data_IF_924952311106
#
_entry.id   IF_924952311106
#
_cell.length_a   1.000
_cell.length_b   1.000
_cell.length_c   1.000
_cell.angle_alpha   90.00
_cell.angle_beta   90.00
_cell.angle_gamma   90.00
#
_symmetry.space_group_name_H-M   'P 1'
#
loop_
_entity.id
_entity.type
_entity.pdbx_description
1 polymer ?
#
# COMPACT_ATOMS: atom_id res chain seq x y z
N UNK A 1 3.25 -17.15 0.96
CA UNK A 1 2.33 -16.87 0.00
C UNK A 1 1.25 -17.42 0.62
N UNK A 2 0.23 -16.55 0.67
CA UNK A 2 -1.07 -17.02 1.32
C UNK A 2 -2.34 -16.28 0.23
N UNK A 3 -3.32 -17.17 -0.24
CA UNK A 3 -3.97 -17.48 -0.94
C UNK A 3 -4.74 -18.23 -1.59
N UNK A 4 -5.60 -17.96 -2.44
CA UNK A 4 -6.84 -19.20 -3.22
C UNK A 4 -5.93 -19.79 -4.59
N UNK A 5 -6.73 -21.14 -3.88
CA UNK A 5 -5.61 -22.33 -5.71
C UNK A 5 -6.53 -22.70 -6.52
N UNK A 6 -7.87 -22.08 -6.49
CA UNK A 6 -9.18 -22.54 -7.63
C UNK A 6 -9.31 -20.63 -8.31
N UNK A 7 -8.49 -20.01 -7.63
CA UNK A 7 -8.71 -18.27 -8.74
C UNK A 7 -7.30 -17.96 -9.37
N UNK A 8 -7.89 -18.00 -10.75
CA UNK A 8 -6.22 -17.35 -11.53
C UNK A 8 -5.80 -16.40 -11.17
N UNK A 9 -5.83 -15.65 -10.74
CA UNK A 9 -5.74 -14.56 -10.52
C UNK A 9 -4.68 -14.32 -9.29
N UNK A 10 -4.49 -15.16 -8.23
CA UNK A 10 -4.37 -15.59 -6.85
C UNK A 10 -3.23 -16.51 -7.40
N UNK A 11 -3.28 -17.47 -7.91
CA UNK A 11 -2.27 -18.42 -9.15
C UNK A 11 -0.91 -17.63 -9.28
N UNK A 12 -1.45 -16.31 -10.68
CA UNK A 12 -0.49 -15.67 -10.73
C UNK A 12 0.10 -14.81 -10.43
N UNK A 13 -0.40 -14.26 -9.03
CA UNK A 13 0.12 -13.57 -7.90
C UNK A 13 1.11 -14.32 -7.50
N UNK A 14 0.74 -15.45 -7.04
CA UNK A 14 1.80 -16.83 -5.93
C UNK A 14 2.86 -17.10 -7.19
N UNK A 15 2.75 -17.52 -8.82
CA UNK A 15 4.18 -17.44 -9.55
C UNK A 15 4.66 -16.35 -9.60
N UNK A 16 4.41 -15.50 -10.29
CA UNK A 16 5.07 -14.32 -9.72
C UNK A 16 5.71 -14.09 -8.77
N UNK A 17 5.17 -13.98 -7.57
CA UNK A 17 6.52 -13.63 -6.72
C UNK A 17 7.62 -14.90 -6.14
N UNK A 18 6.87 -16.22 -6.66
CA UNK A 18 8.03 -17.05 -6.44
C UNK A 18 9.00 -16.84 -7.35
N UNK A 19 9.02 -16.68 -8.95
CA UNK A 19 9.55 -16.41 -9.57
C UNK A 19 10.92 -15.19 -9.37
N UNK A 20 10.46 -13.88 -9.01
CA UNK A 20 10.84 -12.95 -8.62
C UNK A 20 12.08 -13.59 -7.44
N UNK A 21 11.26 -13.89 -6.40
CA UNK A 21 12.16 -14.79 -4.76
C UNK A 21 12.98 -15.80 -5.11
N UNK A 22 12.92 -17.20 -6.45
CA UNK A 22 13.91 -17.42 -7.05
C UNK A 22 15.05 -16.67 -7.76
N UNK A 23 14.60 -15.67 -8.19
CA UNK A 23 15.93 -15.21 -9.09
C UNK A 23 16.48 -14.60 -8.15
N UNK A 24 16.33 -13.85 -7.13
CA UNK A 24 17.17 -13.86 -6.18
C UNK A 24 17.92 -14.97 -4.98
N UNK A 25 17.73 -15.83 -5.09
CA UNK A 25 18.16 -16.87 -4.65
C UNK A 25 17.72 -17.32 -3.56
N UNK A 26 16.22 -17.06 -3.13
CA UNK A 26 15.49 -16.94 -2.06
C UNK A 26 14.38 -18.37 -2.15
N UNK A 27 14.38 -18.61 -3.49
CA UNK A 27 13.66 -19.98 -4.31
C UNK A 27 13.19 -20.88 -2.97
N UNK A 28 14.69 -21.54 -2.24
CA UNK A 28 14.32 -22.41 -1.33
C UNK A 28 13.36 -22.09 -0.19
N UNK A 29 13.27 -20.41 0.23
CA UNK A 29 12.76 -20.47 1.35
C UNK A 29 11.06 -20.16 1.42
N UNK A 30 10.52 -20.57 -0.16
CA UNK A 30 9.20 -20.14 -0.46
C UNK A 30 8.48 -21.34 0.03
N UNK A 31 7.45 -20.81 0.96
CA UNK A 31 5.85 -21.58 1.29
C UNK A 31 4.92 -20.88 0.69
N UNK A 32 4.03 -21.80 0.74
CA UNK A 32 2.48 -21.64 0.34
C UNK A 32 1.68 -21.94 0.67
N UNK A 33 0.53 -21.21 1.20
CA UNK A 33 -0.51 -21.37 1.92
C UNK A 33 -1.86 -21.37 0.92
N UNK A 34 -2.87 -22.09 -0.21
CA UNK A 34 -3.80 -21.62 -0.37
C UNK A 34 -4.95 -22.76 0.00
N UNK A 35 -6.28 -21.86 0.16
CA UNK A 35 -7.63 -22.20 0.23
C UNK A 35 -8.32 -22.38 -1.46
N UNK A 36 -9.20 -23.14 -1.07
CA UNK A 36 -10.21 -23.02 -1.72
C UNK A 36 -11.01 -21.65 -1.81
N UNK A 37 -11.25 -20.69 -2.91
CA UNK A 37 -12.21 -19.94 -2.47
C UNK A 37 -13.62 -20.39 -2.68
N UNK A 38 -14.13 -20.21 -1.18
CA UNK A 38 -15.38 -19.99 -0.71
C UNK A 38 -16.61 -18.94 -1.72
N UNK A 39 -17.54 -19.29 -1.50
CA UNK A 39 -18.55 -18.25 -2.32
C UNK A 39 -19.33 -18.13 -0.92
N UNK A 40 -18.84 -18.45 0.32
CA UNK A 40 -18.98 -18.14 1.57
C UNK A 40 -18.08 -17.48 2.33
N UNK A 41 -18.06 -15.98 2.37
CA UNK A 41 -17.61 -15.35 3.16
C UNK A 41 -16.78 -15.84 4.39
N UNK A 42 -18.00 -16.47 5.45
CA UNK A 42 -18.20 -16.29 6.74
C UNK A 42 -17.45 -17.64 6.95
N UNK A 43 -17.18 -18.44 6.01
CA UNK A 43 -16.37 -19.83 6.67
C UNK A 43 -15.13 -19.83 6.03
N UNK A 44 -13.65 -19.92 7.29
CA UNK A 44 -12.42 -19.45 6.96
C UNK A 44 -12.61 -20.98 8.08
N UNK A 45 -11.14 -21.82 8.15
CA UNK A 45 -10.59 -22.59 9.10
C UNK A 45 -9.67 -21.99 9.70
N UNK A 46 -9.84 -20.99 10.27
CA UNK A 46 -8.81 -20.65 11.14
C UNK A 46 -8.06 -21.66 11.75
N UNK A 47 -7.89 -22.52 12.57
CA UNK A 47 -7.13 -23.92 13.03
C UNK A 47 -6.04 -23.93 11.88
N UNK A 48 -6.33 -24.78 10.58
CA UNK A 48 -5.42 -25.04 9.73
C UNK A 48 -4.66 -23.87 9.26
N UNK A 49 -5.14 -22.63 9.12
CA UNK A 49 -4.06 -21.64 8.59
C UNK A 49 -2.95 -20.96 9.92
N UNK A 50 -4.14 -20.72 11.06
CA UNK A 50 -2.88 -20.71 12.39
C UNK A 50 -2.30 -21.60 12.54
N UNK A 51 -2.43 -22.69 12.22
CA UNK A 51 -1.08 -23.98 12.43
C UNK A 51 0.18 -23.70 10.96
N UNK A 52 -0.46 -23.27 10.66
CA UNK A 52 0.70 -23.49 8.98
C UNK A 52 1.63 -21.94 9.81
N UNK A 53 1.10 -20.88 10.32
CA UNK A 53 1.89 -20.11 10.63
C UNK A 53 2.73 -20.17 11.40
N UNK A 54 1.93 -20.96 12.82
CA UNK A 54 2.99 -21.54 13.85
C UNK A 54 4.27 -22.00 13.02
N UNK A 55 4.09 -22.81 11.93
CA UNK A 55 4.91 -23.58 11.44
C UNK A 55 5.88 -22.85 10.46
N UNK A 56 5.86 -21.46 10.21
CA UNK A 56 6.55 -21.11 9.66
C UNK A 56 8.37 -20.30 10.14
N UNK A 57 9.31 -20.59 9.66
CA UNK A 57 10.19 -19.99 10.29
C UNK A 57 10.28 -18.28 10.44
N UNK A 58 10.59 -18.04 11.50
CA UNK A 58 10.81 -16.60 12.03
C UNK A 58 12.02 -15.83 11.98
N UNK A 59 12.16 -14.75 11.63
CA UNK A 59 11.27 -13.62 11.26
C UNK A 59 11.06 -14.43 9.72
N UNK A 60 9.65 -14.25 9.26
CA UNK A 60 9.11 -14.59 7.87
C UNK A 60 8.30 -13.00 7.55
N UNK A 61 8.82 -12.91 5.75
CA UNK A 61 7.79 -12.09 5.19
C UNK A 61 6.66 -12.67 4.39
N UNK A 62 5.29 -12.50 4.46
CA UNK A 62 4.30 -13.13 3.92
C UNK A 62 3.32 -12.33 2.79
N UNK A 63 3.52 -12.64 1.61
CA UNK A 63 2.71 -11.60 0.39
C UNK A 63 0.99 -12.74 0.67
N UNK A 64 -0.22 -11.74 0.91
CA UNK A 64 -0.88 -12.40 0.91
C UNK A 64 -1.96 -11.85 -0.75
N UNK A 65 -2.58 -12.38 -1.30
CA UNK A 65 -2.97 -12.38 -2.33
C UNK A 65 -3.58 -11.44 -2.76
N UNK A 66 -4.21 -11.00 -1.79
CA UNK A 66 -5.48 -9.71 -1.77
C UNK A 66 -5.67 -8.86 -0.12
N UNK A 67 -6.01 -7.85 -0.24
CA UNK A 67 -6.15 -7.34 1.18
C UNK A 67 -7.19 -7.45 2.21
N UNK A 68 -8.02 -8.68 1.76
CA UNK A 68 -8.76 -9.20 2.62
C UNK A 68 -8.05 -10.40 3.31
N UNK A 69 -6.69 -10.90 2.92
CA UNK A 69 -6.71 -12.24 3.24
C UNK A 69 -5.29 -11.55 3.90
N UNK A 70 -4.87 -10.55 3.62
CA UNK A 70 -3.87 -10.37 4.79
C UNK A 70 -4.07 -9.38 5.95
N UNK A 71 -5.52 -8.67 5.70
CA UNK A 71 -6.40 -8.99 7.21
C UNK A 71 -6.79 -9.78 8.06
N UNK A 72 -6.94 -11.08 7.55
CA UNK A 72 -7.24 -12.23 8.09
C UNK A 72 -5.95 -12.89 9.09
N UNK A 73 -5.06 -12.70 8.12
CA UNK A 73 -3.76 -12.59 8.67
C UNK A 73 -3.09 -11.84 9.93
N UNK A 74 -3.47 -10.93 9.61
CA UNK A 74 -3.60 -9.30 10.91
C UNK A 74 -3.78 -10.41 11.57
N UNK A 75 -5.42 -10.35 11.77
CA UNK A 75 -6.54 -10.61 12.92
C UNK A 75 -5.78 -12.22 13.69
N UNK A 76 -5.05 -12.90 12.98
CA UNK A 76 -4.79 -14.22 13.48
C UNK A 76 -3.49 -13.83 14.10
N UNK A 77 -2.67 -13.01 13.87
CA UNK A 77 -1.52 -13.04 14.47
C UNK A 77 -1.70 -12.14 15.87
N UNK A 78 -2.78 -11.20 15.54
CA UNK A 78 -2.88 -10.62 16.93
C UNK A 78 -3.76 -11.25 17.78
N UNK A 79 -4.67 -12.54 17.85
CA UNK A 79 -5.58 -13.07 18.64
C UNK A 79 -4.61 -14.22 18.93
N UNK A 80 -3.38 -14.98 18.96
CA UNK A 80 -2.46 -15.35 18.86
C UNK A 80 -1.16 -14.65 19.38
N UNK A 81 -1.16 -13.43 19.64
CA UNK A 81 0.28 -12.69 20.20
C UNK A 81 1.70 -13.01 19.05
N UNK A 82 1.55 -13.07 18.07
CA UNK A 82 2.19 -13.51 17.17
C UNK A 82 2.73 -11.79 16.67
N UNK A 83 3.89 -11.04 16.80
CA UNK A 83 3.83 -9.64 16.47
C UNK A 83 3.75 -9.55 15.23
N UNK A 84 3.35 -8.61 14.58
CA UNK A 84 3.50 -7.92 12.86
C UNK A 84 4.11 -6.55 13.00
N UNK A 85 4.99 -6.19 12.53
CA UNK A 85 5.72 -7.09 11.49
C UNK A 85 7.37 -7.78 11.97
N UNK A 86 7.38 -7.56 13.53
CA UNK A 86 8.34 -8.42 13.73
C UNK A 86 9.09 -9.63 13.60
N UNK A 87 7.65 -10.47 13.89
CA UNK A 87 7.43 -12.26 13.85
C UNK A 87 7.19 -12.11 11.80
N UNK A 88 6.33 -11.85 11.68
CA UNK A 88 5.58 -11.84 10.76
C UNK A 88 5.52 -10.69 10.20
N UNK A 89 5.74 -10.22 8.33
CA UNK A 89 5.65 -8.67 7.99
C UNK A 89 4.47 -9.54 6.89
N UNK A 90 3.66 -8.63 6.20
CA UNK A 90 2.70 -8.84 5.76
C UNK A 90 2.14 -7.48 4.99
N UNK A 91 2.23 -8.37 3.42
CA UNK A 91 1.84 -7.41 2.43
C UNK A 91 0.63 -7.64 1.96
N UNK A 92 -0.34 -6.66 1.67
CA UNK A 92 -1.17 -7.32 1.13
C UNK A 92 -1.36 -6.88 -0.38
N UNK A 93 -2.63 -7.13 -1.17
CA UNK A 93 -2.30 -6.05 -2.93
C UNK A 93 -3.93 -5.82 -3.13
N UNK A 94 -4.15 -4.86 -3.91
CA UNK A 94 -5.46 -3.73 -4.23
C UNK A 94 -5.61 -2.31 -3.78
N UNK A 95 -4.79 -2.57 -2.21
CA UNK A 95 -5.01 -1.02 -1.52
C UNK A 95 -6.40 -0.54 -1.22
N UNK A 96 -7.01 -1.61 -1.04
CA UNK A 96 -8.42 -1.26 -0.03
C UNK A 96 -7.96 -0.14 1.45
N UNK A 97 -8.61 0.60 1.07
CA UNK A 97 -8.19 1.46 2.08
C UNK A 97 -9.04 1.35 3.53
N UNK A 98 -10.20 0.52 3.35
CA UNK A 98 -10.92 0.76 4.72
C UNK A 98 -10.70 -0.68 5.07
N UNK A 99 -10.17 -1.84 4.39
CA UNK A 99 -9.21 -2.73 5.07
C UNK A 99 -8.03 -2.55 5.08
N UNK A 100 -7.26 -1.81 4.81
CA UNK A 100 -5.64 -2.01 5.34
C UNK A 100 -5.89 -0.72 6.30
N UNK A 101 -6.80 0.29 6.27
CA UNK A 101 -7.08 0.92 7.87
C UNK A 101 -7.10 0.38 8.77
N UNK A 102 -8.21 -0.88 8.70
CA UNK A 102 -9.01 -1.76 9.93
C UNK A 102 -7.73 -2.48 10.48
N UNK A 103 -7.25 -3.03 9.69
CA UNK A 103 -6.20 -4.04 9.99
C UNK A 103 -5.12 -3.60 11.24
N UNK A 104 -5.13 -3.89 12.23
CA UNK A 104 -4.39 -4.09 13.29
C UNK A 104 -2.91 -4.78 13.14
N UNK A 105 -1.71 -4.98 13.12
CA UNK A 105 -1.49 -3.22 12.29
C UNK A 105 -2.15 -2.70 10.90
N UNK A 106 -2.12 -1.73 10.63
CA UNK A 106 -2.12 -0.89 9.52
C UNK A 106 -1.58 -1.88 8.44
N UNK A 107 -2.51 -2.67 7.50
CA UNK A 107 -1.95 -2.76 6.16
C UNK A 107 -1.04 -2.31 5.12
N UNK A 108 0.07 -2.89 4.92
CA UNK A 108 1.13 -2.27 3.78
C UNK A 108 0.21 -3.17 2.31
N UNK A 109 0.28 -2.78 0.78
CA UNK A 109 -0.24 -2.79 0.48
C UNK A 109 -0.30 -2.79 -0.76
N UNK A 110 -0.32 -3.40 -2.19
CA UNK A 110 0.33 -3.22 -3.56
C UNK A 110 -0.75 -2.22 -3.92
N UNK A 111 -0.59 -1.04 -5.07
CA UNK A 111 -1.57 -0.49 -5.29
C UNK A 111 -1.75 -0.90 -7.31
N UNK A 112 -3.03 -0.37 -7.51
CA UNK A 112 -3.35 -0.75 -8.66
C UNK A 112 -3.61 0.34 -9.28
N UNK A 113 -3.62 0.59 -10.73
CA UNK A 113 -4.35 1.66 -11.44
C UNK A 113 -5.99 1.34 -11.82
N UNK A 114 -6.72 0.88 -10.81
CA UNK A 114 -8.33 0.19 -10.95
C UNK A 114 -8.94 1.46 -12.36
N UNK A 115 -8.47 2.82 -11.83
CA UNK A 115 -9.08 4.06 -12.61
C UNK A 115 -8.88 4.08 -13.85
N UNK A 116 -7.70 3.68 -14.52
CA UNK A 116 -7.47 3.55 -16.19
C UNK A 116 -7.57 2.29 -16.80
N UNK A 117 -7.73 1.32 -15.93
CA UNK A 117 -8.21 0.02 -15.94
C UNK A 117 -9.65 0.16 -16.54
N UNK A 118 -10.71 0.65 -15.53
CA UNK A 118 -12.01 1.05 -16.06
C UNK A 118 -11.89 1.85 -17.12
N UNK A 119 -11.35 2.87 -17.48
CA UNK A 119 -11.51 3.68 -18.51
C UNK A 119 -10.82 2.95 -19.61
N UNK A 120 -10.15 2.32 -19.99
CA UNK A 120 -9.37 1.89 -21.04
C UNK A 120 -10.17 0.92 -21.65
N UNK A 121 -11.01 -0.31 -20.77
CA UNK A 121 -11.66 -1.29 -21.07
C UNK A 121 -13.13 -0.64 -21.53
N UNK A 122 -13.97 1.30 -20.70
CA UNK A 122 -14.83 1.81 -21.99
C UNK A 122 -14.37 2.33 -23.03
N UNK A 123 -13.32 3.08 -23.90
CA UNK A 123 -12.36 3.57 -24.51
C UNK A 123 -12.67 1.90 -25.33
N UNK A 124 -11.92 0.79 -25.02
CA UNK A 124 -11.93 -0.19 -26.09
C UNK A 124 -14.08 -0.51 -26.25
N UNK A 125 -15.00 -0.75 -25.15
CA UNK A 125 -16.02 -0.74 -25.52
C UNK A 125 -16.56 0.30 -26.57
N UNK A 126 -16.24 1.59 -26.09
CA UNK A 126 -16.72 2.52 -27.51
C UNK A 126 -16.52 2.27 -28.67
N UNK A 127 -15.22 2.04 -28.95
CA UNK A 127 -14.43 1.61 -30.15
C UNK A 127 -15.02 0.28 -31.02
N UNK A 128 -15.21 -0.87 -29.89
CA UNK A 128 -16.43 -1.80 -30.92
C UNK A 128 -17.73 -1.46 -30.97
N UNK A 129 -18.45 -0.67 -30.22
CA UNK A 129 -19.97 -0.11 -30.79
C UNK A 129 -19.78 0.76 -32.00
N UNK A 130 -18.33 1.38 -32.17
CA UNK A 130 -18.34 2.34 -33.57
C UNK A 130 -18.15 1.60 -34.68
N UNK A 131 -17.61 -0.02 -34.54
CA UNK A 131 -17.65 -1.07 -35.25
C UNK A 131 -16.16 -0.83 -35.90
N UNK A 132 -14.75 -0.25 -35.09
CA UNK A 132 -13.90 -0.11 -35.02
C UNK A 132 -13.00 -1.69 -35.25
N UNK A 133 -12.26 -1.92 -37.06
CA UNK A 133 -11.45 -2.73 -36.19
C UNK A 133 -10.38 -2.76 -35.30
N UNK A 134 -10.78 -4.11 -34.03
CA UNK A 134 -9.58 -3.27 -32.69
C UNK A 134 -9.42 -5.11 -32.67
N UNK A 135 -7.53 -4.84 -33.19
CA UNK A 135 -6.95 -6.21 -32.56
C UNK A 135 -7.51 -6.11 -31.18
N UNK A 136 -7.26 -7.79 -30.73
CA UNK A 136 -7.14 -8.23 -29.37
C UNK A 136 -6.14 -7.16 -28.83
N UNK A 137 -6.73 -6.65 -27.62
CA UNK A 137 -5.55 -6.18 -26.64
C UNK A 137 -6.37 -6.41 -25.32
N UNK A 138 -5.34 -6.71 -24.21
CA UNK A 138 -5.86 -6.37 -22.83
C UNK A 138 -5.38 -5.10 -22.55
N UNK A 139 -6.45 -4.94 -21.99
CA UNK A 139 -6.45 -4.11 -20.29
C UNK A 139 -5.24 -4.81 -19.14
N UNK A 140 -4.18 -4.19 -18.95
CA UNK A 140 -2.81 -4.48 -18.39
C UNK A 140 -3.23 -3.68 -17.33
N UNK A 141 -3.40 -4.11 -15.69
CA UNK A 141 -3.57 -3.46 -15.01
C UNK A 141 -2.35 -3.68 -14.43
N UNK A 142 -1.25 -2.20 -14.34
CA UNK A 142 -0.04 -2.01 -14.01
C UNK A 142 -0.13 -1.98 -12.69
N UNK A 143 0.68 -1.97 -11.42
CA UNK A 143 1.13 -1.53 -9.94
C UNK A 143 1.83 -0.64 -10.48
N UNK A 144 1.32 0.56 -9.31
CA UNK A 144 1.64 2.02 -9.16
C UNK A 144 2.59 2.07 -8.37
N UNK A 145 2.65 1.83 -7.17
CA UNK A 145 2.85 1.59 -5.88
C UNK A 145 2.55 0.43 -4.54
N UNK A 146 3.47 0.73 -3.60
CA UNK A 146 3.57 0.03 -2.84
C UNK A 146 3.21 0.93 -1.67
N UNK A 147 2.17 1.03 -1.06
CA UNK A 147 1.53 1.59 0.20
C UNK A 147 2.18 1.09 1.37
N UNK A 148 3.57 1.99 1.78
CA UNK A 148 3.87 1.29 3.02
C UNK A 148 2.96 1.33 4.61
N UNK A 149 3.14 0.78 5.11
CA UNK A 149 2.25 0.87 6.67
C UNK A 149 2.66 -0.12 7.53
N UNK A 150 2.21 -0.11 8.55
CA UNK A 150 2.99 -0.68 10.12
C UNK A 150 3.07 -2.47 9.85
N UNK A 151 2.36 -3.15 8.72
CA UNK A 151 2.19 -3.98 8.80
C UNK A 151 3.42 -4.89 7.94
N UNK A 152 4.29 -3.94 7.23
CA UNK A 152 5.71 -3.98 6.89
C UNK A 152 6.91 -3.05 7.05
N UNK A 153 6.59 -2.50 8.02
CA UNK A 153 7.18 -1.26 8.58
C UNK A 153 7.96 -2.21 9.41
N UNK A 154 9.34 -2.65 9.15
CA UNK A 154 10.51 -3.53 9.39
C UNK A 154 11.39 -2.77 10.35
N UNK A 155 10.93 -1.82 11.32
CA UNK A 155 11.59 -1.27 12.42
C UNK A 155 11.67 -2.18 13.30
N UNK A 156 12.19 -3.47 13.20
CA UNK A 156 13.07 -4.52 14.10
C UNK A 156 13.80 -4.33 15.04
N UNK A 157 12.91 -3.03 15.50
CA UNK A 157 13.94 -2.85 16.94
C UNK A 157 13.59 -3.11 18.04
N UNK A 158 14.55 -4.03 18.55
CA UNK A 158 14.54 -3.95 20.32
C UNK A 158 13.81 -2.85 21.24
N UNK A 159 14.31 -1.72 20.74
CA UNK A 159 14.50 -0.69 21.67
C UNK A 159 12.91 -0.16 21.29
N UNK A 160 12.20 -0.44 22.38
CA UNK A 160 10.97 -0.32 22.96
C UNK A 160 10.82 1.34 22.71
N UNK A 161 11.97 2.20 23.33
CA UNK A 161 11.74 3.73 22.92
C UNK A 161 11.16 4.41 21.45
N UNK A 162 12.41 3.61 21.06
CA UNK A 162 12.29 4.17 19.01
C UNK A 162 10.91 3.34 18.88
N UNK A 163 10.63 2.39 19.15
CA UNK A 163 9.09 2.04 18.79
C UNK A 163 7.83 2.79 19.10
N UNK A 164 8.26 3.41 19.94
CA UNK A 164 7.08 4.46 20.97
C UNK A 164 7.28 5.41 19.83
N UNK A 165 8.52 6.31 19.67
CA UNK A 165 8.43 6.63 18.46
C UNK A 165 8.18 6.97 17.06
N UNK A 166 8.34 5.54 16.82
CA UNK A 166 7.78 5.30 15.36
C UNK A 166 6.09 5.18 15.47
N UNK A 167 5.26 4.28 16.55
CA UNK A 167 4.27 4.91 16.49
C UNK A 167 3.47 6.21 16.55
N UNK A 168 4.20 7.05 17.53
CA UNK A 168 4.14 8.25 17.86
C UNK A 168 3.82 8.79 16.11
N UNK A 169 5.07 9.36 15.50
CA UNK A 169 5.40 9.54 14.14
C UNK A 169 4.24 8.96 13.02
N UNK A 170 3.55 7.78 13.15
CA UNK A 170 2.83 7.52 11.82
C UNK A 170 1.23 7.95 12.41
N UNK A 171 1.00 7.61 14.04
CA UNK A 171 -0.24 8.32 14.15
C UNK A 171 -0.57 9.51 13.74
N UNK A 172 0.38 11.01 14.11
CA UNK A 172 0.38 11.86 13.92
C UNK A 172 1.06 12.77 12.42
N UNK A 173 0.97 11.61 11.52
CA UNK A 173 1.38 11.73 9.78
C UNK A 173 1.28 13.27 9.52
N UNK A 174 0.01 13.87 9.63
CA UNK A 174 -0.53 15.07 9.03
C UNK A 174 -0.43 16.22 9.94
N UNK A 175 0.33 16.02 10.98
CA UNK A 175 0.02 17.14 11.82
C UNK A 175 1.77 18.01 11.77
N UNK A 176 2.10 18.49 12.29
CA UNK A 176 3.48 19.53 12.62
C UNK A 176 4.26 18.77 13.88
N UNK A 177 4.76 17.44 13.51
CA UNK A 177 5.68 16.69 14.09
C UNK A 177 7.12 17.61 14.63
N UNK A 178 7.14 17.77 15.78
CA UNK A 178 8.77 18.15 16.07
C UNK A 178 9.59 17.20 16.77
N UNK A 179 10.63 17.16 16.77
CA UNK A 179 11.60 16.30 17.78
C UNK A 179 11.58 16.30 18.96
N UNK A 180 11.28 17.91 19.56
CA UNK A 180 10.52 17.90 21.12
C UNK A 180 9.21 17.25 21.36
N UNK A 181 8.36 16.98 20.27
CA UNK A 181 7.08 16.23 20.74
C UNK A 181 7.32 14.77 20.43
N UNK A 182 8.77 14.40 20.19
CA UNK A 182 9.12 12.96 20.04
C UNK A 182 9.71 12.51 21.36
N UNK A 183 10.49 13.50 22.06
CA UNK A 183 11.53 13.46 22.97
C UNK A 183 9.74 13.33 24.33
N UNK A 184 8.70 14.03 24.00
CA UNK A 184 8.02 13.82 25.33
C UNK A 184 7.66 12.51 25.69
N UNK A 185 7.78 11.68 24.65
CA UNK A 185 7.09 10.62 24.76
C UNK A 185 8.02 9.31 25.20
N UNK A 186 9.04 9.70 25.11
CA UNK A 186 10.21 8.70 25.96
C UNK A 186 11.12 9.38 26.96
N UNK A 187 11.37 8.38 27.93
CA UNK A 187 12.40 8.91 28.57
C UNK A 187 13.91 9.08 28.30
N UNK A 188 14.13 9.56 27.39
CA UNK A 188 15.43 9.78 26.47
C UNK A 188 15.67 11.05 26.19
N UNK A 189 16.94 11.51 26.56
CA UNK A 189 17.72 12.85 26.18
C UNK A 189 17.12 13.29 24.56
N UNK A 190 17.26 13.97 23.75
CA UNK A 190 17.49 14.76 22.49
C UNK A 190 18.54 13.87 21.99
N UNK A 191 19.18 13.83 22.66
CA UNK A 191 20.83 13.68 21.41
C UNK A 191 20.97 11.73 21.65
N UNK A 192 20.56 11.30 22.39
CA UNK A 192 19.86 9.88 23.02
C UNK A 192 19.08 9.48 21.72
N UNK A 193 18.07 10.01 21.76
CA UNK A 193 17.34 9.75 20.94
C UNK A 193 16.94 9.77 19.63
N UNK A 194 17.88 10.97 18.83
CA UNK A 194 18.73 11.24 17.79
C UNK A 194 19.25 9.84 17.38
N UNK A 195 20.28 9.82 18.00
CA UNK A 195 21.37 8.99 18.28
C UNK A 195 20.46 7.23 17.80
N UNK A 196 20.03 6.92 18.63
CA UNK A 196 19.23 5.59 18.29
C UNK A 196 18.43 5.67 17.22
N UNK A 197 17.51 7.00 17.10
CA UNK A 197 16.64 6.43 16.00
C UNK A 197 17.38 6.27 14.64
N UNK A 198 18.40 7.02 14.39
CA UNK A 198 19.52 7.13 13.64
C UNK A 198 20.11 5.66 13.18
N UNK A 199 20.53 5.18 14.34
CA UNK A 199 20.64 3.33 14.02
C UNK A 199 19.58 2.45 13.64
N UNK A 200 18.50 2.56 14.16
CA UNK A 200 17.37 1.75 13.85
C UNK A 200 17.28 2.20 12.01
N UNK A 201 17.03 3.76 11.98
CA UNK A 201 16.37 3.88 10.62
C UNK A 201 16.84 4.35 9.44
N UNK A 202 18.53 4.32 9.71
CA UNK A 202 19.76 4.69 8.91
C UNK A 202 19.22 6.47 8.64
N UNK A 203 18.49 7.04 9.00
CA UNK A 203 17.92 8.25 8.69
C UNK A 203 18.01 9.09 9.81
N UNK A 204 17.90 10.58 9.73
CA UNK A 204 17.06 11.16 10.83
C UNK A 204 16.06 11.54 11.11
N UNK A 205 15.65 12.10 12.33
CA UNK A 205 14.23 11.97 12.15
C UNK A 205 13.40 12.91 11.43
N UNK A 206 14.11 14.13 11.37
CA UNK A 206 13.34 14.74 10.03
C UNK A 206 13.41 14.36 8.82
N UNK A 207 14.18 13.57 8.61
CA UNK A 207 14.30 12.97 6.87
C UNK A 207 13.13 11.87 6.76
N UNK A 208 13.12 11.08 8.10
CA UNK A 208 12.11 10.02 8.14
C UNK A 208 10.49 10.67 8.02
N UNK A 209 10.50 11.55 8.73
CA UNK A 209 9.03 12.30 8.72
C UNK A 209 8.96 12.74 7.61
N UNK A 210 9.73 13.44 6.53
CA UNK A 210 9.45 13.85 5.95
C UNK A 210 9.45 12.74 4.46
N UNK A 211 9.76 12.04 4.50
CA UNK A 211 10.00 10.93 3.58
C UNK A 211 8.14 10.03 3.78
N UNK A 212 7.96 9.69 4.68
CA UNK A 212 6.68 9.39 4.69
C UNK A 212 5.43 10.37 4.32
N UNK A 213 5.54 11.58 4.60
CA UNK A 213 4.70 12.80 4.07
C UNK A 213 4.74 12.68 2.85
N UNK A 214 6.05 12.62 2.34
CA UNK A 214 6.20 12.40 0.63
C UNK A 214 5.12 11.37 -0.08
N UNK A 215 5.34 10.16 0.54
CA UNK A 215 4.74 9.35 -0.15
C UNK A 215 3.10 9.54 0.65
N UNK A 216 2.66 9.89 1.50
CA UNK A 216 1.43 10.65 1.65
C UNK A 216 1.00 11.33 0.57
N UNK A 217 2.17 12.34 0.48
CA UNK A 217 1.56 13.18 -1.08
C UNK A 217 1.18 12.61 -2.16
N UNK A 218 2.25 11.95 -2.48
CA UNK A 218 1.75 11.32 -3.66
C UNK A 218 0.64 10.63 -3.68
N UNK A 219 0.47 9.54 -2.47
CA UNK A 219 -0.95 9.07 -2.98
C UNK A 219 -2.16 9.76 -3.19
N UNK A 220 -1.92 11.03 -2.39
CA UNK A 220 -3.17 11.82 -2.20
C UNK A 220 -3.20 12.77 -3.55
N UNK A 221 -2.04 12.90 -4.10
CA UNK A 221 -1.80 13.45 -5.92
C UNK A 221 -2.50 13.13 -6.75
N UNK A 222 -3.06 11.62 -6.57
CA UNK A 222 -3.23 10.42 -7.33
C UNK A 222 -4.91 10.06 -7.27
N UNK A 223 -5.70 10.73 -6.11
CA UNK A 223 -7.10 10.51 -5.91
C UNK A 223 -8.03 11.79 -5.62
N UNK A 224 -7.29 13.26 -5.67
CA UNK A 224 -7.56 14.21 -5.50
C UNK A 224 -7.52 15.05 -6.90
N UNK A 225 -8.21 15.86 -7.03
CA UNK A 225 -7.75 17.08 -8.24
C UNK A 225 -7.56 18.48 -7.84
N UNK A 226 -7.64 18.37 -6.51
CA UNK A 226 -6.91 19.61 -5.69
C UNK A 226 -5.98 20.15 -5.50
N UNK A 227 -5.36 21.04 -5.83
CA UNK A 227 -4.66 22.30 -6.47
C UNK A 227 -3.49 21.11 -5.17
N UNK A 228 -1.98 21.31 -6.38
CA UNK A 228 -1.12 20.15 -5.19
C UNK A 228 -0.34 21.25 -3.87
N UNK A 229 -0.81 22.81 -3.67
CA UNK A 229 -0.56 23.25 -2.77
C UNK A 229 -1.46 23.00 -1.28
N UNK A 230 -2.62 22.45 -1.75
CA UNK A 230 -3.76 22.10 -0.59
C UNK A 230 -4.04 21.00 -0.41
N UNK A 231 -2.78 19.89 -1.66
CA UNK A 231 -2.74 18.49 -1.59
C UNK A 231 -1.52 18.81 -0.27
N UNK A 232 -0.19 19.58 -0.49
CA UNK A 232 0.94 19.40 0.76
C UNK A 232 0.66 19.88 1.98
N UNK A 233 -0.15 21.03 2.12
CA UNK A 233 -0.88 21.79 3.15
C UNK A 233 -1.69 20.32 3.95
N UNK A 234 -2.65 19.78 3.42
CA UNK A 234 -2.85 18.42 3.80
C UNK A 234 -2.23 16.97 4.55
N UNK A 235 -0.92 17.58 4.16
CA UNK A 235 0.30 16.06 4.75
C UNK A 235 1.21 17.46 5.45
N UNK A 236 0.42 18.36 6.27
CA UNK A 236 1.77 19.02 6.74
C UNK A 236 2.70 19.19 6.40
N UNK A 237 2.91 19.63 4.89
CA UNK A 237 4.02 20.55 4.36
C UNK A 237 3.38 22.14 3.81
N UNK A 238 4.27 22.78 4.29
CA UNK A 238 4.04 24.45 4.33
C UNK A 238 5.63 24.87 3.32
N UNK A 239 6.30 24.25 2.86
CA UNK A 239 7.49 24.56 1.71
C UNK A 239 7.28 23.68 0.26
N UNK A 240 6.44 24.27 -0.48
CA UNK A 240 6.62 23.73 -2.17
C UNK A 240 7.89 23.57 -2.66
N UNK A 241 8.57 24.57 -2.50
CA UNK A 241 9.86 24.75 -3.35
C UNK A 241 10.67 23.42 -2.51
N UNK A 242 10.58 23.19 -1.44
CA UNK A 242 11.64 22.42 -0.97
C UNK A 242 10.77 20.77 -1.02
N UNK A 243 9.39 20.83 -1.13
CA UNK A 243 8.74 19.45 -1.60
C UNK A 243 8.74 19.28 -2.61
N UNK A 244 8.49 20.03 -3.80
CA UNK A 244 8.63 19.52 -5.27
C UNK A 244 10.13 18.90 -5.48
N UNK A 245 11.16 19.69 -4.83
CA UNK A 245 12.96 19.00 -5.09
C UNK A 245 12.65 17.92 -4.66
N UNK A 246 12.70 17.54 -3.12
CA UNK A 246 12.56 16.38 -2.53
C UNK A 246 11.56 15.13 -3.59
N UNK A 247 10.74 16.10 -3.92
CA UNK A 247 9.72 14.95 -4.61
C UNK A 247 10.29 14.13 -6.02
N UNK A 248 11.06 15.44 -6.47
CA UNK A 248 11.88 15.01 -7.67
C UNK A 248 13.17 13.50 -7.36
N UNK A 249 13.71 14.05 -6.24
CA UNK A 249 14.98 13.58 -5.99
C UNK A 249 14.39 11.84 -5.62
N UNK A 250 12.97 11.49 -4.54
CA UNK A 250 12.40 10.26 -4.47
C UNK A 250 11.65 9.95 -5.66
N UNK A 251 11.41 10.13 -6.25
CA UNK A 251 10.16 9.65 -7.24
C UNK A 251 10.61 10.19 -8.86
N UNK A 252 11.90 10.73 -9.30
CA UNK A 252 12.39 10.89 -10.71
C UNK A 252 12.01 12.13 -10.94
N UNK A 253 10.66 12.30 -10.87
CA UNK A 253 9.77 13.69 -11.66
C UNK A 253 9.27 14.47 -10.52
N UNK A 254 8.55 15.59 -11.34
CA UNK A 254 8.18 16.55 -10.35
C UNK A 254 6.64 16.04 -10.15
N UNK A 255 6.21 16.45 -9.02
CA UNK A 255 4.51 16.49 -8.38
C UNK A 255 3.57 16.74 -9.63
N UNK A 256 3.71 17.74 -10.36
CA UNK A 256 2.83 18.01 -11.49
C UNK A 256 2.83 16.59 -12.72
N UNK A 257 4.35 16.47 -12.66
CA UNK A 257 4.32 15.24 -14.19
C UNK A 257 4.03 14.09 -13.25
N UNK A 258 3.93 13.47 -12.02
CA UNK A 258 3.72 12.53 -11.48
C UNK A 258 1.96 12.40 -11.60
N UNK A 259 1.30 13.35 -11.17
CA UNK A 259 -0.49 13.57 -11.14
C UNK A 259 -0.16 13.30 -12.57
N UNK A 260 -0.10 13.92 -13.76
CA UNK A 260 -0.44 13.98 -14.85
C UNK A 260 -0.20 12.54 -15.72
N UNK A 261 1.00 11.83 -15.47
CA UNK A 261 1.07 10.68 -15.81
C UNK A 261 0.48 9.42 -15.09
N UNK A 262 0.43 9.50 -13.63
CA UNK A 262 -0.82 8.64 -12.51
C UNK A 262 -2.44 9.16 -12.48
N UNK A 263 -2.72 10.40 -12.36
CA UNK A 263 -3.35 10.33 -12.16
C UNK A 263 -4.37 11.08 -13.66
N UNK A 264 -5.30 9.72 -13.83
CA UNK A 264 -6.20 9.34 -15.00
C UNK A 264 -7.79 9.85 -14.78
N UNK A 265 -7.46 11.06 -15.45
CA UNK A 265 -8.85 11.62 -15.96
C UNK A 265 -10.00 11.47 -14.96
N UNK A 266 -9.76 13.27 -13.83
CA UNK A 266 -10.63 13.53 -13.57
C UNK A 266 -11.65 14.38 -14.64
N UNK A 267 -10.82 15.01 -15.85
CA UNK A 267 -11.47 15.81 -16.63
C UNK A 267 -13.02 14.89 -17.48
N UNK A 268 -12.96 13.47 -17.91
CA UNK A 268 -13.57 12.63 -18.46
C UNK A 268 -14.91 12.48 -17.58
N UNK A 269 -14.67 12.51 -15.66
CA UNK A 269 -15.73 12.07 -15.10
C UNK A 269 -16.81 13.11 -14.71
N UNK A 270 -16.22 14.16 -15.17
CA UNK A 270 -16.84 15.92 -15.21
C UNK A 270 -17.58 16.17 -16.37
N UNK A 271 -16.64 15.73 -17.68
CA UNK A 271 -17.63 15.69 -18.69
C UNK A 271 -19.16 15.03 -18.61
N UNK A 272 -18.95 13.81 -18.27
CA UNK A 272 -19.61 13.15 -18.43
C UNK A 272 -21.33 13.34 -17.64
N UNK A 273 -21.16 14.28 -16.42
CA UNK A 273 -22.47 15.12 -15.48
C UNK A 273 -23.01 15.83 -17.09
N UNK A 274 -22.75 16.59 -17.79
CA UNK A 274 -23.18 16.67 -18.84
C UNK A 274 -23.72 16.21 -19.87
N UNK A 275 -23.55 14.55 -19.83
CA UNK A 275 -24.48 13.92 -20.63
C UNK A 275 -25.68 13.27 -20.17
N UNK A 276 -26.79 14.41 -19.83
CA UNK A 276 -27.72 13.75 -19.28
C UNK A 276 -28.70 13.53 -21.00
N UNK A 277 -28.22 12.56 -21.72
CA UNK A 277 -28.99 12.39 -22.92
C UNK A 277 -28.18 10.90 -23.33
N UNK A 278 -28.08 10.37 -22.97
CA UNK A 278 -27.84 8.43 -22.85
C UNK A 278 -29.34 7.85 -22.48
N UNK A 279 -30.14 8.30 -24.06
CA UNK A 279 -31.82 8.13 -23.86
C UNK A 279 -30.94 6.05 -23.97
N UNK A 280 -31.77 5.53 -22.82
CA UNK A 280 -31.47 3.77 -22.94
C UNK A 280 -32.69 3.52 -24.07
N UNK A 281 -32.18 2.98 -25.49
CA UNK A 281 -33.30 2.43 -26.54
C UNK A 281 -33.83 0.85 -25.97
N UNK A 282 -34.99 1.71 -24.93
CA UNK A 282 -35.58 -0.14 -24.83
C UNK A 282 -36.46 -0.19 -26.24
N UNK A 283 -36.43 -1.14 -26.22
CA UNK A 283 -37.18 -2.12 -27.05
C UNK A 283 -36.77 -3.49 -27.13
#
# INVERSE_FOLDING_TARGET
>A
FYGYRDTVWSQERCEGFYKCIAEHGFGNCFQSYQEQSLDDLWFYEAPPLLKWLQSLPLPTALFACDDNQGNRITELCKVNNIRVPDKIAILGVDNDEIICNLSDPPLSSISHNIVRGGFEAAELIVRLLNEEKVNYQDVVLQPINIINRLSTDFYSTTDTHIQTVLKYINKHLTEHITVSDLVKQVPLSRRLLEIRFKGVTQQSIQKYIFSLKIERFAQLLLTSNAPISTVAESVGINNLKNLSRQFKALKNISPYEYRKRHQIMSDCYYQAKDCSSIHFLGN
#
